data_IF_166523928551
#
_entry.id   IF_166523928551
#
_cell.length_a   1.000
_cell.length_b   1.000
_cell.length_c   1.000
_cell.angle_alpha   90.00
_cell.angle_beta   90.00
_cell.angle_gamma   90.00
#
_symmetry.space_group_name_H-M   'P 1'
#
loop_
_entity.id
_entity.type
_entity.pdbx_description
1 polymer ?
#
# COMPACT_ATOMS: atom_id res chain seq x y z
N UNK A 1 -2.92 -11.65 4.93
CA UNK A 1 -1.72 -10.56 4.57
C UNK A 1 -0.99 -11.50 3.05
N UNK A 2 -0.61 -10.89 1.89
CA UNK A 2 0.08 -11.18 1.02
C UNK A 2 1.40 -10.26 0.79
N UNK A 3 2.33 -10.98 1.06
CA UNK A 3 3.99 -10.12 1.08
C UNK A 3 5.15 -11.08 0.37
N UNK A 4 5.64 -10.56 -0.21
CA UNK A 4 6.13 -9.10 -0.92
C UNK A 4 4.60 -9.07 -1.76
N UNK A 5 3.88 -8.22 -2.00
CA UNK A 5 2.70 -8.51 -2.80
C UNK A 5 3.12 -8.13 -4.27
N UNK A 6 4.04 -6.77 -4.22
CA UNK A 6 4.88 -6.72 -5.86
C UNK A 6 5.00 -7.72 -6.46
N UNK A 7 6.34 -8.75 -6.20
CA UNK A 7 6.64 -9.84 -6.30
C UNK A 7 6.19 -11.18 -6.58
N UNK A 8 5.09 -10.94 -5.75
CA UNK A 8 4.04 -12.40 -5.84
C UNK A 8 2.71 -12.05 -7.13
N UNK A 9 3.39 -11.16 -7.76
CA UNK A 9 2.05 -10.94 -8.96
C UNK A 9 1.13 -9.83 -8.98
N UNK A 10 1.01 -8.80 -7.75
CA UNK A 10 0.83 -7.60 -7.50
C UNK A 10 -0.85 -7.92 -7.78
N UNK A 11 -1.43 -6.67 -8.06
CA UNK A 11 -2.99 -6.49 -7.85
C UNK A 11 -3.48 -7.83 -8.82
N UNK A 12 -3.01 -8.50 -9.75
CA UNK A 12 -2.99 -9.54 -10.19
C UNK A 12 -3.56 -10.44 -9.77
N UNK A 13 -2.78 -10.93 -8.77
CA UNK A 13 -2.43 -11.98 -7.85
C UNK A 13 -3.57 -11.87 -6.56
N UNK A 14 -3.79 -10.35 -6.28
CA UNK A 14 -4.91 -10.54 -5.08
C UNK A 14 -6.37 -10.81 -6.06
N UNK A 15 -6.05 -10.54 -7.04
CA UNK A 15 -7.77 -10.73 -7.66
C UNK A 15 -8.06 -12.42 -7.62
N UNK A 16 -6.81 -12.84 -8.32
CA UNK A 16 -6.58 -14.48 -8.09
C UNK A 16 -7.04 -15.37 -7.08
N UNK A 17 -6.24 -14.87 -5.67
CA UNK A 17 -6.59 -15.16 -5.07
C UNK A 17 -7.88 -14.92 -4.39
N UNK A 18 -8.43 -13.91 -4.07
CA UNK A 18 -9.81 -13.45 -3.70
C UNK A 18 -10.89 -14.32 -4.46
N UNK A 19 -10.64 -15.05 -5.52
CA UNK A 19 -11.41 -15.58 -6.12
C UNK A 19 -11.67 -16.94 -5.69
N UNK A 20 -10.71 -17.40 -4.86
CA UNK A 20 -11.02 -18.94 -4.33
C UNK A 20 -10.96 -18.96 -2.85
N UNK A 21 -11.37 -17.48 -2.09
CA UNK A 21 -11.40 -17.02 -0.55
C UNK A 21 -12.06 -15.77 -0.68
N UNK A 22 -13.65 -15.91 -1.47
CA UNK A 22 -13.97 -14.65 -1.17
C UNK A 22 -14.67 -13.68 -0.29
N UNK A 23 -14.82 -14.31 0.88
CA UNK A 23 -14.73 -13.75 2.38
C UNK A 23 -13.35 -13.75 3.17
N UNK A 24 -12.36 -13.68 3.02
CA UNK A 24 -11.45 -13.65 3.82
C UNK A 24 -10.54 -12.34 3.25
N UNK A 25 -10.40 -11.48 4.31
CA UNK A 25 -10.05 -9.80 3.76
C UNK A 25 -8.38 -10.09 3.58
N UNK A 26 -8.05 -9.31 2.60
CA UNK A 26 -6.57 -9.43 2.00
C UNK A 26 -5.84 -7.99 2.30
N UNK A 27 -4.62 -7.94 2.86
CA UNK A 27 -3.94 -7.14 2.98
C UNK A 27 -2.85 -7.42 1.98
N UNK A 28 -2.34 -6.66 0.95
CA UNK A 28 -1.42 -6.67 0.32
C UNK A 28 -0.27 -6.02 1.03
N UNK A 29 1.18 -6.11 1.18
CA UNK A 29 2.29 -5.52 1.79
C UNK A 29 3.30 -5.40 1.12
N UNK A 30 4.38 -4.94 0.60
CA UNK A 30 5.99 -4.91 0.03
C UNK A 30 5.69 -4.45 -1.31
N UNK A 31 6.40 -3.73 -1.77
CA UNK A 31 6.27 -2.57 -3.05
C UNK A 31 4.89 -1.91 -3.12
N UNK A 32 4.18 -1.88 -1.85
CA UNK A 32 2.83 -0.90 -2.46
C UNK A 32 2.91 0.48 -2.04
N UNK A 33 2.51 1.51 -2.47
CA UNK A 33 2.83 2.96 -2.24
C UNK A 33 1.83 3.86 -3.06
N UNK A 34 1.31 5.09 -2.75
CA UNK A 34 0.26 5.65 -2.77
C UNK A 34 -0.23 5.76 -4.46
N UNK A 35 0.18 5.82 -5.31
CA UNK A 35 0.54 5.31 -6.59
C UNK A 35 0.10 4.11 -7.15
N UNK A 36 -0.07 2.98 -6.34
CA UNK A 36 -0.37 1.80 -6.90
C UNK A 36 -1.44 1.48 -5.97
N UNK A 37 -2.04 1.58 -4.86
CA UNK A 37 -2.92 1.49 -3.96
C UNK A 37 -3.79 1.22 -4.33
N UNK A 38 -4.79 2.27 -5.23
CA UNK A 38 -5.92 1.89 -5.77
C UNK A 38 -6.11 0.77 -6.98
N UNK A 39 -5.05 0.71 -7.08
CA UNK A 39 -4.95 -1.11 -8.22
C UNK A 39 -5.20 -2.25 -7.31
N UNK A 40 -4.41 -2.27 -6.26
CA UNK A 40 -4.53 -3.27 -5.45
C UNK A 40 -6.16 -3.41 -4.72
N UNK A 41 -6.89 -1.76 -4.23
CA UNK A 41 -8.19 -2.13 -3.59
C UNK A 41 -9.34 -2.33 -4.88
N UNK A 42 -9.08 -2.33 -6.03
CA UNK A 42 -9.76 -2.34 -7.69
C UNK A 42 -9.78 -3.81 -7.28
N UNK A 43 -8.53 -4.79 -7.15
CA UNK A 43 -8.61 -5.77 -7.08
C UNK A 43 -8.83 -6.75 -5.95
N UNK A 44 -9.64 -6.12 -5.14
CA UNK A 44 -10.38 -6.66 -3.88
C UNK A 44 -9.70 -6.51 -2.83
N UNK A 45 -8.70 -5.89 -2.35
CA UNK A 45 -7.84 -6.21 -1.56
C UNK A 45 -8.75 -5.48 -0.23
N UNK A 46 -9.40 -5.56 0.91
CA UNK A 46 -9.61 -4.93 1.98
C UNK A 46 -9.00 -4.03 1.85
N UNK A 47 -7.58 -3.58 2.22
CA UNK A 47 -7.19 -2.53 2.61
C UNK A 47 -5.35 -2.64 2.33
N UNK A 48 -4.55 -1.96 2.44
CA UNK A 48 -3.16 -1.88 1.63
C UNK A 48 -2.64 -1.54 2.75
N UNK A 49 -0.77 -2.22 2.77
CA UNK A 49 -0.23 -1.84 3.86
C UNK A 49 1.45 -1.18 3.10
N UNK A 50 1.41 -0.12 3.21
CA UNK A 50 2.13 0.86 2.68
C UNK A 50 3.21 1.01 3.92
N UNK A 51 4.41 0.56 3.52
CA UNK A 51 5.85 0.65 4.60
C UNK A 51 6.91 1.64 4.40
N UNK A 52 8.04 1.35 3.89
CA UNK A 52 9.23 2.17 3.70
C UNK A 52 8.76 3.47 2.46
N UNK A 53 8.27 3.34 1.38
CA UNK A 53 7.14 4.20 0.62
C UNK A 53 6.44 5.29 1.63
N UNK A 54 5.90 5.06 2.66
CA UNK A 54 5.31 5.79 3.45
C UNK A 54 6.04 6.73 4.71
N UNK A 55 7.54 6.01 5.37
CA UNK A 55 7.95 6.09 6.01
C UNK A 55 9.44 5.43 6.10
N UNK A 56 10.58 6.37 5.95
CA UNK A 56 12.02 5.63 6.14
C UNK A 56 12.64 6.14 6.74
N UNK A 57 14.05 5.44 7.20
CA UNK A 57 14.47 5.79 8.33
C UNK A 57 15.53 6.59 8.07
N UNK A 58 15.59 7.30 6.65
CA UNK A 58 16.74 8.24 6.56
C UNK A 58 16.12 9.51 6.86
N UNK A 59 14.37 9.66 6.64
CA UNK A 59 13.17 10.62 7.17
C UNK A 59 13.36 10.90 8.50
N UNK A 60 13.29 9.86 9.07
CA UNK A 60 13.29 9.67 10.55
C UNK A 60 14.51 10.44 11.27
N UNK A 61 15.57 9.76 10.52
CA UNK A 61 17.23 10.12 11.28
C UNK A 61 17.20 11.96 10.87
N UNK A 62 16.46 12.27 10.05
CA UNK A 62 17.15 13.90 9.39
C UNK A 62 15.77 14.62 10.08
N UNK A 63 14.86 14.16 10.78
CA UNK A 63 14.03 14.55 11.57
C UNK A 63 13.23 15.38 10.16
N UNK A 64 12.46 14.70 9.23
CA UNK A 64 12.08 15.75 8.34
C UNK A 64 10.29 15.12 8.00
N UNK A 65 9.69 15.59 9.50
CA UNK A 65 8.23 15.47 9.93
C UNK A 65 7.34 15.82 8.34
N UNK A 66 7.95 16.98 7.89
CA UNK A 66 7.40 17.63 6.73
C UNK A 66 7.22 16.43 5.59
N UNK A 67 7.65 15.62 5.03
CA UNK A 67 8.24 14.53 4.21
C UNK A 67 7.39 13.41 4.20
N UNK A 68 7.13 12.87 5.55
CA UNK A 68 6.51 11.81 6.28
C UNK A 68 4.82 12.37 5.77
N UNK A 69 4.44 13.61 6.81
CA UNK A 69 2.96 14.10 6.23
C UNK A 69 3.09 14.26 5.09
N UNK A 70 3.82 14.87 4.13
CA UNK A 70 3.14 14.78 2.88
C UNK A 70 2.69 12.93 1.65
N UNK A 71 4.13 12.52 2.54
CA UNK A 71 3.48 11.13 2.08
C UNK A 71 2.69 10.31 2.43
N UNK A 72 2.05 10.79 3.58
CA UNK A 72 0.55 10.07 4.53
C UNK A 72 -0.16 10.76 3.93
N UNK A 73 -0.86 12.23 3.34
CA UNK A 73 -1.63 12.64 2.93
C UNK A 73 -1.95 12.49 0.97
N UNK A 74 -0.67 11.96 0.65
CA UNK A 74 -0.76 11.57 -0.21
C UNK A 74 -1.28 10.22 -1.01
N UNK A 75 -0.92 9.25 0.29
CA UNK A 75 -1.32 8.00 0.79
C UNK A 75 -3.17 7.64 0.91
N UNK A 76 -3.44 8.66 1.79
CA UNK A 76 -4.79 9.00 1.73
C UNK A 76 -5.41 9.80 0.87
N UNK A 77 -4.99 10.05 0.30
CA UNK A 77 -5.45 10.66 -1.40
C UNK A 77 -5.92 12.39 -0.67
N UNK A 78 -5.45 13.37 0.46
CA UNK A 78 -5.81 14.39 0.85
C UNK A 78 -4.84 15.13 0.17
N UNK A 79 -5.34 16.32 -1.02
CA UNK A 79 -5.05 17.18 -1.18
C UNK A 79 -4.79 18.49 -0.48
N UNK A 80 -3.89 19.00 -0.31
CA UNK A 80 -3.22 20.27 0.10
C UNK A 80 -4.10 21.49 -0.47
N UNK A 81 -5.16 22.17 0.73
CA UNK A 81 -6.10 23.38 0.69
C UNK A 81 -5.14 24.61 0.65
#
# INVERSE_FOLDING_TARGET
>A
KIFPASSAGGPAHVKAVRAVFPEVAFCPTGGVDAANAPAYLAAGAAFVGIGGKLVDEARIAAGDKSAILRAAREALGIEQA
#
